data_IF_667551019762
#
_entry.id   IF_667551019762
#
_cell.length_a   1.000
_cell.length_b   1.000
_cell.length_c   1.000
_cell.angle_alpha   90.00
_cell.angle_beta   90.00
_cell.angle_gamma   90.00
#
_symmetry.space_group_name_H-M   'P 1'
#
loop_
_entity.id
_entity.type
_entity.pdbx_description
1 polymer ?
#
# COMPACT_ATOMS: atom_id res chain seq x y z
N UNK A 1 99.17 -29.38 81.40
CA UNK A 1 99.64 -28.87 80.90
C UNK A 1 99.40 -28.08 79.51
N UNK A 2 98.39 -27.03 79.69
CA UNK A 2 99.00 -25.85 78.94
C UNK A 2 98.19 -25.75 77.60
N UNK A 3 97.79 -24.71 77.30
CA UNK A 3 97.88 -23.92 75.63
C UNK A 3 96.92 -23.69 75.32
N UNK A 4 96.63 -22.50 75.75
CA UNK A 4 94.98 -21.32 75.28
C UNK A 4 95.64 -21.10 73.98
N UNK A 5 94.55 -20.78 73.14
CA UNK A 5 94.69 -20.14 72.17
C UNK A 5 93.44 -19.40 71.76
N UNK A 6 93.82 -18.36 72.04
CA UNK A 6 92.24 -17.05 71.64
C UNK A 6 92.72 -16.73 70.19
N UNK A 7 91.87 -17.40 69.39
CA UNK A 7 91.62 -16.49 67.87
C UNK A 7 91.26 -15.12 67.86
N UNK A 8 91.84 -13.87 67.98
CA UNK A 8 91.39 -12.04 68.07
C UNK A 8 90.99 -12.21 66.20
N UNK A 9 89.57 -11.92 66.98
CA UNK A 9 89.07 -12.00 65.16
C UNK A 9 89.09 -10.42 65.46
N UNK A 10 89.67 -9.83 64.14
CA UNK A 10 89.82 -7.96 64.40
C UNK A 10 88.34 -7.38 63.78
N UNK A 11 88.11 -6.35 64.93
CA UNK A 11 87.06 -5.40 64.86
C UNK A 11 86.81 -5.17 64.27
N UNK A 12 87.03 -5.17 62.50
CA UNK A 12 87.10 -4.41 61.31
C UNK A 12 86.27 -5.43 60.73
N UNK A 13 85.89 -6.46 60.81
CA UNK A 13 84.68 -7.47 59.96
C UNK A 13 83.23 -7.11 60.25
N UNK A 14 83.10 -6.47 61.22
CA UNK A 14 81.72 -6.39 61.91
C UNK A 14 81.00 -5.14 61.68
N UNK A 15 81.42 -4.37 60.65
CA UNK A 15 80.91 -3.53 60.00
C UNK A 15 80.04 -3.22 58.38
N UNK A 16 80.09 -4.69 57.63
CA UNK A 16 79.56 -4.39 56.57
C UNK A 16 78.62 -6.16 56.42
N UNK A 17 77.95 -6.18 57.47
CA UNK A 17 76.81 -6.58 57.42
C UNK A 17 75.38 -6.58 56.48
N UNK A 18 74.97 -7.11 55.87
CA UNK A 18 73.62 -6.37 54.88
C UNK A 18 72.69 -5.71 56.12
N UNK A 19 72.86 -6.39 57.19
CA UNK A 19 71.77 -5.65 58.29
C UNK A 19 72.12 -4.40 58.74
N UNK A 20 73.22 -3.96 59.14
CA UNK A 20 73.66 -2.74 58.70
C UNK A 20 73.41 -1.96 58.11
N UNK A 21 74.00 -2.25 56.56
CA UNK A 21 73.11 -1.43 55.31
C UNK A 21 71.99 -0.99 55.62
N UNK A 22 70.72 -2.27 55.63
CA UNK A 22 69.34 -2.19 56.21
C UNK A 22 68.78 -0.87 57.30
N UNK A 23 69.70 -0.94 58.18
CA UNK A 23 69.34 -0.23 59.19
C UNK A 23 69.06 1.46 58.84
N UNK A 24 70.80 1.78 57.83
CA UNK A 24 70.78 2.77 57.90
C UNK A 24 70.10 3.53 56.73
N UNK A 25 69.50 2.81 55.64
CA UNK A 25 68.71 3.54 54.75
C UNK A 25 66.96 3.69 55.35
N UNK A 26 66.48 3.05 56.19
CA UNK A 26 65.35 2.61 56.88
C UNK A 26 65.19 3.90 56.84
N UNK A 27 65.26 5.17 57.39
CA UNK A 27 64.50 6.02 58.06
C UNK A 27 64.45 7.32 57.28
N UNK A 28 65.13 7.39 55.85
CA UNK A 28 64.48 8.22 54.62
C UNK A 28 63.56 8.19 53.52
N UNK A 29 63.91 6.36 53.06
CA UNK A 29 62.84 6.35 52.52
C UNK A 29 61.06 5.93 52.53
N UNK A 30 60.88 6.20 53.84
CA UNK A 30 59.35 6.25 53.86
C UNK A 30 58.46 6.91 53.52
N UNK A 31 58.92 7.83 53.00
CA UNK A 31 58.00 8.93 52.05
C UNK A 31 58.26 8.72 50.43
N UNK A 32 58.92 7.15 49.81
CA UNK A 32 58.74 6.67 48.57
C UNK A 32 57.58 5.84 49.02
N UNK A 33 57.62 5.24 50.03
CA UNK A 33 56.49 4.26 49.99
C UNK A 33 55.17 4.68 50.17
N UNK A 34 54.84 6.20 50.94
CA UNK A 34 53.82 6.45 51.34
C UNK A 34 53.29 7.09 49.74
N UNK A 35 54.38 7.55 49.28
CA UNK A 35 54.05 8.52 47.67
C UNK A 35 53.17 6.85 46.73
N UNK A 36 54.56 5.75 47.31
CA UNK A 36 54.06 4.51 46.10
C UNK A 36 52.44 4.23 46.59
N UNK A 37 51.62 3.91 47.83
CA UNK A 37 50.81 3.54 48.34
C UNK A 37 49.76 4.66 48.17
N UNK A 38 50.04 5.79 48.11
CA UNK A 38 48.75 6.51 47.59
C UNK A 38 49.12 6.88 45.80
N UNK A 39 49.89 6.66 45.14
CA UNK A 39 49.83 6.26 43.78
C UNK A 39 48.89 4.91 43.31
N UNK A 40 49.03 3.58 44.26
CA UNK A 40 48.21 2.63 44.33
C UNK A 40 46.73 2.50 44.46
N UNK A 41 46.85 3.46 45.78
CA UNK A 41 45.43 3.95 46.46
C UNK A 41 44.93 5.13 45.12
N UNK A 42 45.42 6.02 44.99
CA UNK A 42 44.94 6.92 43.53
C UNK A 42 44.20 6.02 42.29
N UNK A 43 44.83 5.29 42.02
CA UNK A 43 44.61 4.16 40.81
C UNK A 43 43.45 3.13 41.52
N UNK A 44 43.98 2.42 42.48
CA UNK A 44 42.54 1.78 42.58
C UNK A 44 41.43 2.38 42.87
N UNK A 45 41.29 3.74 43.64
CA UNK A 45 40.17 4.99 43.41
C UNK A 45 39.63 5.77 42.05
N UNK A 46 40.33 5.59 40.91
CA UNK A 46 39.97 5.79 39.35
C UNK A 46 39.42 4.76 39.16
N UNK A 47 39.54 3.33 39.32
CA UNK A 47 38.70 1.67 38.76
C UNK A 47 37.22 1.91 38.48
N UNK A 48 36.65 2.77 39.72
CA UNK A 48 35.65 2.69 39.38
C UNK A 48 34.67 4.14 38.62
N UNK A 49 35.84 5.10 37.98
CA UNK A 49 35.29 6.07 37.00
C UNK A 49 35.86 5.81 36.10
N UNK A 50 36.06 4.86 35.51
CA UNK A 50 36.91 4.17 34.46
C UNK A 50 35.70 3.01 33.85
N UNK A 51 34.47 3.60 32.64
CA UNK A 51 33.77 3.00 32.12
C UNK A 51 34.21 2.32 30.64
N UNK A 52 33.95 1.04 30.35
CA UNK A 52 34.55 -0.01 29.52
C UNK A 52 33.13 -0.33 28.70
N UNK A 53 33.02 -0.23 27.53
CA UNK A 53 31.96 -0.70 26.79
C UNK A 53 32.36 -2.37 26.90
N UNK A 54 31.04 -2.99 27.74
CA UNK A 54 30.79 -4.45 27.18
C UNK A 54 30.33 -4.94 25.82
N UNK A 55 30.35 -5.37 24.87
CA UNK A 55 29.91 -5.33 24.01
C UNK A 55 30.22 -7.23 23.27
N UNK A 56 28.58 -7.60 22.99
CA UNK A 56 28.86 -8.91 22.56
C UNK A 56 28.67 -8.87 21.40
N UNK A 57 29.62 -10.03 20.63
CA UNK A 57 30.15 -10.26 19.30
C UNK A 57 29.47 -11.35 18.54
N UNK A 58 29.00 -10.89 17.30
CA UNK A 58 28.41 -11.92 16.74
C UNK A 58 28.65 -11.95 15.05
N UNK A 59 28.77 -12.74 14.32
CA UNK A 59 28.91 -12.92 12.93
C UNK A 59 27.84 -12.62 11.99
N UNK A 60 27.78 -12.09 11.11
CA UNK A 60 26.63 -11.22 10.32
C UNK A 60 27.33 -11.63 8.87
N UNK A 61 26.29 -11.27 8.06
CA UNK A 61 26.77 -10.96 6.41
C UNK A 61 25.22 -10.34 5.80
N UNK A 62 25.82 -9.10 4.75
CA UNK A 62 25.16 -8.19 4.45
C UNK A 62 24.42 -8.94 3.47
N UNK A 63 22.87 -9.03 3.96
CA UNK A 63 21.92 -9.03 2.49
C UNK A 63 21.12 -7.68 2.16
N UNK A 64 20.24 -8.21 0.46
CA UNK A 64 19.58 -7.27 0.41
C UNK A 64 18.19 -6.99 1.80
N UNK A 65 17.67 -6.14 2.04
CA UNK A 65 16.03 -6.07 2.41
C UNK A 65 15.30 -7.05 1.91
N UNK A 66 15.37 -6.61 0.49
CA UNK A 66 14.06 -7.27 -0.70
C UNK A 66 15.08 -8.10 -0.81
N UNK A 67 14.17 -9.89 -1.39
CA UNK A 67 14.91 -11.23 -1.85
C UNK A 67 14.70 -10.64 -3.53
N UNK A 68 15.37 -11.79 -4.32
CA UNK A 68 15.15 -11.55 -5.89
C UNK A 68 13.76 -11.96 -6.16
N UNK A 69 13.42 -11.01 -7.22
CA UNK A 69 11.79 -11.72 -7.42
C UNK A 69 11.67 -11.89 -8.93
N UNK A 70 11.00 -13.62 -8.71
CA UNK A 70 10.75 -13.75 -9.84
C UNK A 70 10.11 -13.28 -10.84
N UNK A 71 10.51 -12.71 -12.28
CA UNK A 71 9.27 -12.42 -13.34
C UNK A 71 8.53 -13.80 -13.71
N UNK A 72 7.17 -14.19 -13.96
CA UNK A 72 6.58 -14.73 -14.60
C UNK A 72 5.31 -14.02 -15.10
N UNK A 73 4.66 -14.58 -15.99
CA UNK A 73 3.51 -14.24 -17.15
C UNK A 73 2.40 -14.70 -16.28
N UNK A 74 1.47 -14.17 -16.05
CA UNK A 74 -0.12 -14.75 -15.40
C UNK A 74 -0.81 -15.50 -16.57
N UNK A 75 -0.33 -15.08 -17.61
CA UNK A 75 -1.39 -15.80 -18.90
C UNK A 75 -0.45 -16.31 -19.85
N UNK A 76 -0.84 -17.51 -20.63
CA UNK A 76 -0.05 -17.72 -21.71
C UNK A 76 0.24 -17.00 -23.16
N UNK A 77 1.02 -16.91 -24.03
CA UNK A 77 0.89 -16.03 -24.96
C UNK A 77 1.75 -16.00 -26.26
N UNK A 78 1.79 -15.75 -27.03
CA UNK A 78 3.01 -15.30 -27.98
C UNK A 78 3.77 -14.10 -28.15
N UNK A 79 4.55 -13.72 -27.47
CA UNK A 79 5.44 -12.36 -27.70
C UNK A 79 4.95 -11.60 -28.76
N UNK A 80 4.51 -10.09 -27.82
CA UNK A 80 4.18 -9.42 -29.42
C UNK A 80 5.64 -8.55 -29.35
N UNK A 81 5.70 -8.11 -28.24
CA UNK A 81 7.36 -7.06 -27.98
C UNK A 81 8.11 -7.36 -26.82
N UNK A 82 9.40 -7.40 -26.94
CA UNK A 82 10.30 -7.31 -25.99
C UNK A 82 10.98 -6.15 -25.48
N UNK A 83 10.61 -5.71 -24.57
CA UNK A 83 10.43 -3.98 -24.30
C UNK A 83 12.01 -3.60 -23.44
N UNK A 84 12.45 -4.54 -22.76
CA UNK A 84 13.98 -4.12 -22.09
C UNK A 84 14.57 -5.30 -22.13
N UNK A 85 15.71 -5.57 -21.91
CA UNK A 85 17.08 -6.09 -21.85
C UNK A 85 17.84 -6.94 -20.79
N UNK A 86 18.70 -7.83 -20.59
CA UNK A 86 18.88 -8.46 -19.59
C UNK A 86 19.89 -7.44 -18.99
N UNK A 87 20.27 -7.53 -17.58
CA UNK A 87 20.88 -6.65 -17.08
C UNK A 87 20.62 -5.14 -17.07
N UNK A 88 19.65 -4.92 -17.68
CA UNK A 88 18.84 -3.50 -17.79
C UNK A 88 17.97 -3.42 -16.21
N UNK A 89 18.67 -1.56 -15.80
CA UNK A 89 17.90 -1.09 -14.42
C UNK A 89 16.56 -0.89 -15.10
N UNK A 90 15.42 -1.54 -14.01
CA UNK A 90 14.54 -1.41 -14.41
C UNK A 90 13.45 -1.04 -13.08
N UNK A 91 12.40 0.11 -13.28
CA UNK A 91 11.28 0.82 -12.42
C UNK A 91 10.21 -0.31 -11.93
N UNK A 92 9.56 -0.11 -11.01
CA UNK A 92 8.28 -0.77 -10.28
C UNK A 92 7.40 -0.50 -11.25
N UNK A 93 6.31 -1.78 -11.69
CA UNK A 93 5.16 -1.11 -12.72
C UNK A 93 6.27 -1.29 -14.15
N UNK A 94 7.04 -0.98 -14.74
CA UNK A 94 7.48 -1.03 -15.93
C UNK A 94 6.85 -2.27 -16.80
N UNK A 95 6.83 -1.75 -17.85
CA UNK A 95 6.44 -3.26 -19.08
C UNK A 95 8.01 -3.66 -19.56
N UNK A 96 8.09 -4.87 -19.20
CA UNK A 96 9.21 -5.49 -19.97
C UNK A 96 8.80 -6.51 -21.09
N UNK A 97 8.15 -6.93 -21.19
CA UNK A 97 7.55 -7.73 -22.36
C UNK A 97 5.81 -7.90 -22.68
N UNK A 98 5.58 -7.24 -23.59
CA UNK A 98 4.38 -7.19 -24.37
C UNK A 98 3.23 -8.93 -24.92
N UNK A 99 2.70 -9.43 -24.57
CA UNK A 99 1.86 -10.50 -25.02
C UNK A 99 1.02 -10.48 -25.83
N UNK A 100 0.62 -10.78 -27.14
CA UNK A 100 -0.52 -10.67 -28.28
C UNK A 100 -1.54 -11.16 -27.44
N UNK A 101 -2.32 -9.77 -27.47
CA UNK A 101 -3.94 -10.05 -26.93
C UNK A 101 -4.93 -9.81 -27.60
N UNK A 102 -4.68 -9.93 -28.98
CA UNK A 102 -5.93 -10.40 -30.42
C UNK A 102 -7.40 -10.10 -29.83
N UNK A 103 -7.68 -11.45 -28.67
CA UNK A 103 -8.97 -11.99 -28.92
C UNK A 103 -9.59 -11.11 -27.44
N UNK A 104 -8.47 -10.10 -26.62
CA UNK A 104 -9.19 -9.55 -25.96
C UNK A 104 -9.50 -7.89 -26.34
N UNK A 105 -8.62 -7.43 -26.84
CA UNK A 105 -8.74 -6.56 -28.14
C UNK A 105 -9.63 -6.18 -28.61
N UNK A 106 -10.57 -7.59 -29.62
CA UNK A 106 -11.86 -7.50 -30.45
C UNK A 106 -13.01 -7.48 -29.47
N UNK A 107 -12.68 -8.04 -28.45
CA UNK A 107 -13.98 -8.33 -27.07
C UNK A 107 -13.82 -6.94 -26.21
N UNK A 108 -13.06 -5.83 -26.28
CA UNK A 108 -13.16 -4.95 -25.88
C UNK A 108 -13.60 -3.74 -26.96
N UNK A 109 -13.29 -4.12 -28.09
CA UNK A 109 -13.74 -2.94 -29.13
C UNK A 109 -15.00 -3.48 -29.87
N UNK A 110 -15.72 -4.60 -29.56
CA UNK A 110 -17.32 -4.82 -29.36
C UNK A 110 -18.02 -4.20 -28.66
N UNK A 111 -17.30 -4.24 -27.09
CA UNK A 111 -18.10 -4.12 -25.87
C UNK A 111 -18.42 -2.01 -26.10
N UNK A 112 -16.92 -1.88 -26.39
CA UNK A 112 -17.44 -0.23 -26.56
C UNK A 112 -18.25 0.00 -27.64
N UNK A 113 -18.68 -0.52 -28.81
CA UNK A 113 -19.77 -0.69 -29.88
C UNK A 113 -20.86 -0.52 -28.86
N UNK A 114 -21.45 -1.70 -28.36
CA UNK A 114 -22.34 -1.96 -27.62
C UNK A 114 -22.69 -0.43 -26.50
N UNK A 115 -21.62 -0.28 -25.83
CA UNK A 115 -21.69 0.30 -25.04
C UNK A 115 -22.50 2.07 -25.02
N UNK A 116 -21.61 2.38 -26.99
CA UNK A 116 -22.18 3.41 -27.51
C UNK A 116 -23.51 3.24 -28.03
N UNK A 117 -23.90 2.27 -28.58
CA UNK A 117 -25.24 1.96 -29.24
C UNK A 117 -26.25 1.97 -27.86
N UNK A 118 -25.96 1.10 -26.90
CA UNK A 118 -26.49 1.67 -25.19
C UNK A 118 -27.04 3.17 -24.82
N UNK A 119 -26.08 3.80 -24.64
CA UNK A 119 -25.90 5.47 -24.13
C UNK A 119 -26.69 5.87 -24.95
N UNK A 120 -26.55 6.09 -26.38
CA UNK A 120 -27.40 7.19 -27.34
C UNK A 120 -28.89 6.41 -27.22
N UNK A 121 -29.45 5.30 -26.79
CA UNK A 121 -30.70 4.80 -26.60
C UNK A 121 -30.77 5.20 -25.49
N UNK A 122 -30.16 5.33 -24.18
CA UNK A 122 -30.55 5.64 -22.95
C UNK A 122 -30.95 7.47 -22.95
N UNK A 123 -30.02 7.83 -23.70
CA UNK A 123 -29.96 9.04 -24.13
C UNK A 123 -31.43 9.66 -24.46
N UNK A 124 -31.65 9.06 -25.36
CA UNK A 124 -33.10 9.39 -25.94
C UNK A 124 -34.46 8.97 -25.64
N UNK A 125 -34.09 7.78 -24.44
CA UNK A 125 -35.18 7.45 -23.60
C UNK A 125 -35.50 8.48 -22.59
N UNK A 126 -34.14 9.00 -22.29
CA UNK A 126 -34.36 9.95 -21.04
C UNK A 126 -35.31 11.31 -21.55
N UNK A 127 -34.91 11.63 -23.01
CA UNK A 127 -35.73 12.86 -23.77
C UNK A 127 -36.95 12.43 -23.38
N UNK A 128 -37.50 11.20 -23.79
CA UNK A 128 -38.98 10.75 -24.05
C UNK A 128 -39.58 10.51 -22.66
N UNK A 129 -38.57 10.14 -21.69
CA UNK A 129 -39.43 10.55 -20.31
C UNK A 129 -39.93 11.52 -20.24
N UNK A 130 -38.82 12.65 -19.79
CA UNK A 130 -38.40 14.28 -19.80
C UNK A 130 -39.64 14.78 -19.99
N UNK A 131 -39.61 14.49 -21.57
CA UNK A 131 -40.29 15.39 -22.50
C UNK A 131 -42.09 15.58 -22.03
N UNK A 132 -42.37 14.33 -22.23
CA UNK A 132 -44.02 14.09 -21.36
C UNK A 132 -44.25 14.60 -20.11
N UNK A 133 -43.07 14.84 -19.12
CA UNK A 133 -43.61 15.18 -17.53
C UNK A 133 -42.88 16.55 -17.88
N UNK A 134 -42.91 17.04 -18.50
CA UNK A 134 -42.94 18.78 -18.49
C UNK A 134 -44.35 19.50 -19.02
N UNK A 135 -45.70 18.77 -19.23
CA UNK A 135 -46.86 19.38 -18.94
C UNK A 135 -47.10 20.03 -17.83
N UNK A 136 -46.92 21.50 -17.31
CA UNK A 136 -47.86 21.41 -16.13
C UNK A 136 -48.95 21.11 -16.10
N UNK A 137 -49.43 19.90 -15.24
CA UNK A 137 -50.90 19.77 -14.51
C UNK A 137 -51.44 21.22 -14.49
N UNK A 138 -52.72 21.28 -15.58
CA UNK A 138 -53.28 23.02 -14.82
C UNK A 138 -53.45 22.27 -13.53
N UNK A 139 -53.53 23.33 -12.36
CA UNK A 139 -53.51 23.22 -11.25
C UNK A 139 -55.68 24.17 -11.46
N UNK A 140 -55.93 22.60 -11.77
CA UNK A 140 -57.55 23.15 -11.58
C UNK A 140 -58.07 22.65 -9.90
N UNK A 141 -58.15 22.92 -9.03
CA UNK A 141 -58.28 23.17 -7.51
C UNK A 141 -58.41 24.32 -6.46
N UNK A 142 -58.44 25.04 -7.13
CA UNK A 142 -58.34 25.87 -5.81
C UNK A 142 -60.46 26.66 -6.06
N UNK A 143 -60.42 26.13 -5.16
CA UNK A 143 -62.09 26.04 -4.83
C UNK A 143 -62.15 27.46 -4.04
N UNK A 144 -61.76 28.49 -4.41
CA UNK A 144 -62.10 29.98 -3.42
C UNK A 144 -63.05 30.66 -4.20
N UNK A 145 -64.49 30.49 -3.32
CA UNK A 145 -65.44 31.54 -3.77
C UNK A 145 -64.96 32.56 -4.28
N UNK A 146 -65.51 32.99 -5.34
CA UNK A 146 -65.90 34.72 -5.65
C UNK A 146 -67.07 34.94 -6.07
N UNK A 147 -68.15 35.51 -5.85
CA UNK A 147 -69.16 35.93 -5.78
C UNK A 147 -69.36 36.28 -7.65
N UNK A 148 -71.07 36.20 -7.95
CA UNK A 148 -71.27 37.17 -8.93
C UNK A 148 -70.83 38.08 -9.48
N UNK A 149 -70.49 37.89 -10.87
CA UNK A 149 -70.36 38.92 -11.59
C UNK A 149 -70.64 38.72 -13.15
N UNK A 150 -71.92 39.10 -13.53
CA UNK A 150 -72.43 38.83 -14.75
C UNK A 150 -72.09 39.63 -15.91
N UNK A 151 -70.77 39.03 -16.61
CA UNK A 151 -70.18 39.39 -17.66
C UNK A 151 -70.15 38.32 -19.08
N UNK A 152 -70.14 38.60 -20.04
CA UNK A 152 -70.46 37.81 -21.23
C UNK A 152 -69.30 36.80 -21.30
N UNK A 153 -69.56 35.43 -21.35
CA UNK A 153 -69.20 34.40 -22.07
C UNK A 153 -67.83 34.56 -23.07
N UNK A 154 -66.54 34.43 -22.20
CA UNK A 154 -65.49 34.60 -22.89
C UNK A 154 -65.26 33.12 -23.56
N UNK A 155 -64.87 32.73 -24.52
CA UNK A 155 -64.86 31.21 -24.84
C UNK A 155 -62.97 31.07 -24.34
N UNK A 156 -63.05 30.18 -23.94
CA UNK A 156 -61.76 29.38 -23.79
C UNK A 156 -61.08 29.48 -24.75
N UNK A 157 -59.81 29.64 -24.59
CA UNK A 157 -58.52 30.43 -25.72
C UNK A 157 -58.57 28.76 -26.28
N UNK A 158 -57.84 28.64 -27.65
CA UNK A 158 -58.08 27.31 -28.38
C UNK A 158 -56.85 26.59 -27.47
N UNK A 159 -56.91 25.04 -27.62
CA UNK A 159 -55.75 24.59 -26.71
C UNK A 159 -54.28 25.05 -27.55
N UNK A 160 -53.36 25.41 -26.93
CA UNK A 160 -52.15 25.71 -27.50
C UNK A 160 -51.81 24.37 -27.76
N UNK A 161 -51.23 24.54 -28.95
CA UNK A 161 -50.03 23.97 -29.76
C UNK A 161 -48.87 23.20 -28.65
N UNK A 162 -48.75 21.69 -28.27
CA UNK A 162 -47.60 21.29 -27.46
C UNK A 162 -46.62 21.68 -28.68
N UNK A 163 -45.45 22.49 -27.98
CA UNK A 163 -44.34 22.32 -28.18
C UNK A 163 -43.66 21.12 -28.55
N UNK A 164 -43.82 20.77 -30.12
CA UNK A 164 -42.97 19.75 -30.41
C UNK A 164 -41.30 20.04 -30.29
N UNK A 165 -41.16 19.32 -29.01
CA UNK A 165 -39.22 19.61 -28.92
C UNK A 165 -38.60 18.85 -30.04
N UNK A 166 -38.47 19.31 -31.17
CA UNK A 166 -37.70 19.03 -31.99
C UNK A 166 -35.93 18.61 -31.38
N UNK A 167 -36.12 17.62 -30.55
CA UNK A 167 -35.10 16.53 -30.00
C UNK A 167 -34.64 15.82 -31.57
N UNK A 168 -33.21 16.11 -31.87
CA UNK A 168 -32.69 15.22 -32.44
C UNK A 168 -32.22 13.95 -31.96
N UNK A 169 -33.04 12.85 -31.77
CA UNK A 169 -32.93 11.49 -31.70
C UNK A 169 -31.86 10.70 -32.22
N UNK A 170 -30.86 9.96 -31.92
CA UNK A 170 -29.56 9.41 -32.23
C UNK A 170 -30.31 8.04 -32.70
N UNK A 171 -31.65 7.54 -32.47
CA UNK A 171 -31.79 5.87 -32.52
C UNK A 171 -33.14 5.98 -33.44
N UNK A 172 -32.90 6.07 -34.82
CA UNK A 172 -34.06 5.67 -35.92
C UNK A 172 -35.97 5.38 -35.26
N UNK A 173 -35.48 4.08 -34.49
CA UNK A 173 -36.45 3.11 -34.43
C UNK A 173 -37.25 3.99 -32.92
N UNK A 174 -36.60 4.99 -32.05
CA UNK A 174 -37.44 5.80 -31.42
C UNK A 174 -38.04 6.68 -31.42
N UNK A 175 -37.89 7.09 -32.60
CA UNK A 175 -38.53 8.18 -33.19
C UNK A 175 -39.24 7.73 -34.10
N UNK A 176 -39.37 6.73 -34.48
CA UNK A 176 -41.02 6.11 -35.13
C UNK A 176 -41.75 5.84 -34.01
N UNK A 177 -41.36 5.39 -33.27
CA UNK A 177 -42.25 5.14 -31.71
C UNK A 177 -42.90 6.19 -31.27
N UNK A 178 -41.93 7.57 -31.21
CA UNK A 178 -42.81 8.66 -30.77
C UNK A 178 -43.39 9.17 -31.56
N UNK A 179 -43.12 9.18 -33.12
CA UNK A 179 -44.19 9.57 -34.12
C UNK A 179 -45.48 8.84 -33.94
N UNK A 180 -45.37 7.95 -33.65
CA UNK A 180 -46.59 7.20 -33.89
C UNK A 180 -47.49 7.32 -32.42
N UNK A 181 -47.00 7.48 -30.77
CA UNK A 181 -47.95 7.61 -30.18
C UNK A 181 -47.89 9.56 -30.12
N UNK A 182 -47.63 9.97 -30.72
CA UNK A 182 -47.69 11.39 -31.04
C UNK A 182 -48.90 11.94 -32.12
N UNK A 183 -49.18 11.09 -33.09
CA UNK A 183 -50.39 10.42 -34.03
C UNK A 183 -51.19 9.81 -33.44
N UNK A 184 -51.19 9.27 -32.32
CA UNK A 184 -52.43 8.81 -31.59
C UNK A 184 -53.38 9.73 -30.75
N UNK A 185 -52.41 10.48 -29.87
CA UNK A 185 -52.67 11.61 -29.32
C UNK A 185 -52.96 12.53 -29.65
N UNK A 186 -53.11 12.84 -31.21
CA UNK A 186 -53.08 14.25 -31.54
C UNK A 186 -54.75 13.58 -32.16
N UNK A 187 -55.00 12.16 -32.30
CA UNK A 187 -56.45 11.82 -33.03
C UNK A 187 -57.69 11.85 -31.54
N UNK A 188 -57.00 11.52 -30.57
CA UNK A 188 -57.88 11.64 -29.53
C UNK A 188 -58.60 13.02 -29.07
N UNK A 189 -57.16 14.31 -29.16
CA UNK A 189 -57.32 14.98 -28.98
C UNK A 189 -58.18 15.95 -29.82
N UNK A 190 -58.34 15.54 -31.08
CA UNK A 190 -59.16 16.07 -31.96
C UNK A 190 -60.32 15.39 -31.62
N UNK A 191 -60.57 14.72 -31.81
CA UNK A 191 -62.23 13.37 -31.01
C UNK A 191 -62.97 14.52 -29.64
N UNK A 192 -61.62 14.99 -28.91
CA UNK A 192 -62.15 15.44 -27.22
C UNK A 192 -62.32 16.78 -27.67
N UNK A 193 -61.93 17.42 -28.50
CA UNK A 193 -62.40 19.02 -28.65
C UNK A 193 -63.43 19.06 -29.27
N UNK A 194 -63.92 17.95 -30.20
CA UNK A 194 -65.21 18.23 -30.95
C UNK A 194 -66.53 17.67 -29.80
N UNK A 195 -66.19 17.14 -28.96
CA UNK A 195 -66.80 16.50 -27.47
C UNK A 195 -67.34 17.20 -27.20
N UNK A 196 -66.11 18.30 -26.77
CA UNK A 196 -66.19 19.64 -26.15
C UNK A 196 -67.04 20.88 -26.37
N UNK A 197 -66.93 20.46 -27.63
CA UNK A 197 -67.52 21.73 -28.51
C UNK A 197 -69.42 20.88 -28.92
N UNK A 198 -69.18 20.40 -29.01
CA UNK A 198 -70.70 19.10 -28.73
C UNK A 198 -71.58 20.17 -27.08
N UNK A 199 -70.83 19.72 -26.02
CA UNK A 199 -71.18 20.05 -24.56
C UNK A 199 -71.81 21.61 -24.54
N UNK A 200 -70.55 21.99 -24.92
CA UNK A 200 -70.59 23.87 -25.25
C UNK A 200 -71.92 23.98 -25.73
N UNK A 201 -72.19 23.59 -26.88
CA UNK A 201 -73.69 23.83 -27.71
C UNK A 201 -74.62 23.25 -26.68
N UNK A 202 -75.20 21.93 -26.32
CA UNK A 202 -75.56 21.58 -25.18
C UNK A 202 -75.71 22.48 -23.89
N UNK A 203 -74.77 23.04 -23.38
CA UNK A 203 -74.90 23.58 -22.37
C UNK A 203 -75.68 24.60 -22.59
N UNK A 204 -75.26 25.93 -24.19
CA UNK A 204 -76.22 26.72 -24.21
C UNK A 204 -77.80 26.77 -24.74
N UNK A 205 -78.36 25.57 -24.70
CA UNK A 205 -79.56 25.05 -25.12
C UNK A 205 -79.73 24.51 -24.50
N UNK A 206 -79.14 24.43 -22.88
CA UNK A 206 -79.86 23.73 -22.05
C UNK A 206 -80.24 24.82 -20.77
N UNK A 207 -79.38 26.36 -20.90
CA UNK A 207 -80.02 27.22 -20.68
C UNK A 207 -81.09 28.26 -20.98
N UNK A 208 -81.17 27.32 -21.77
CA UNK A 208 -82.56 28.10 -22.76
C UNK A 208 -83.92 27.09 -22.46
N UNK A 209 -83.59 26.18 -22.07
CA UNK A 209 -84.97 24.95 -21.42
C UNK A 209 -84.72 24.18 -23.19
N UNK A 210 -84.13 24.24 -24.30
CA UNK A 210 -84.42 23.66 -25.28
C UNK A 210 -83.71 22.52 -25.15
N UNK A 211 -82.56 21.66 -25.06
CA UNK A 211 -81.58 20.56 -24.14
C UNK A 211 -82.80 20.22 -23.35
N UNK A 212 -82.63 18.99 -23.45
CA UNK A 212 -82.79 17.55 -22.00
C UNK A 212 -81.66 17.33 -21.25
N UNK A 213 -81.96 16.81 -19.88
CA UNK A 213 -81.01 16.84 -18.94
C UNK A 213 -80.14 15.81 -19.33
N UNK A 214 -80.59 14.67 -19.76
CA UNK A 214 -80.10 13.63 -20.18
C UNK A 214 -78.94 13.88 -21.39
N UNK A 215 -79.28 14.90 -22.49
CA UNK A 215 -78.66 15.01 -23.64
C UNK A 215 -77.38 16.00 -23.41
N UNK A 216 -77.56 16.50 -22.28
CA UNK A 216 -76.75 17.36 -21.70
C UNK A 216 -75.55 16.12 -21.09
N UNK A 217 -76.00 15.72 -19.85
CA UNK A 217 -75.32 14.23 -19.46
C UNK A 217 -74.37 13.44 -19.85
N UNK A 218 -74.79 13.20 -21.35
CA UNK A 218 -74.41 12.10 -22.47
C UNK A 218 -73.46 12.77 -22.86
N UNK A 219 -73.47 14.50 -23.28
CA UNK A 219 -72.06 15.27 -24.45
C UNK A 219 -71.55 15.07 -22.76
N UNK A 220 -71.77 15.72 -21.64
CA UNK A 220 -70.56 15.60 -20.95
C UNK A 220 -69.85 13.99 -20.50
N UNK A 221 -70.60 13.31 -20.40
CA UNK A 221 -69.62 11.88 -20.15
C UNK A 221 -69.01 11.51 -21.07
N UNK A 222 -69.44 11.99 -22.67
CA UNK A 222 -68.52 11.90 -23.79
C UNK A 222 -66.86 12.28 -23.52
N UNK A 223 -67.52 13.87 -23.04
CA UNK A 223 -65.78 14.12 -22.92
C UNK A 223 -64.88 13.55 -21.94
N UNK A 224 -65.72 13.46 -20.77
CA UNK A 224 -65.12 12.51 -19.49
C UNK A 224 -64.36 11.64 -19.66
N UNK A 225 -65.16 10.46 -21.08
CA UNK A 225 -64.59 9.23 -21.09
C UNK A 225 -63.39 9.70 -22.67
N UNK A 226 -63.34 10.27 -23.17
CA UNK A 226 -62.28 10.99 -24.08
C UNK A 226 -61.37 11.17 -23.07
N UNK A 227 -60.99 12.11 -22.34
CA UNK A 227 -60.50 13.08 -21.87
C UNK A 227 -59.61 11.72 -20.81
N UNK A 228 -60.05 10.67 -20.46
CA UNK A 228 -59.81 9.69 -19.55
C UNK A 228 -58.66 8.74 -20.74
N UNK A 229 -59.29 8.28 -21.83
CA UNK A 229 -58.51 7.75 -22.98
C UNK A 229 -57.41 8.25 -23.26
N UNK A 230 -57.44 9.27 -23.67
CA UNK A 230 -56.11 10.37 -23.54
C UNK A 230 -54.88 10.21 -22.76
N UNK A 231 -55.23 10.01 -21.21
CA UNK A 231 -54.52 10.10 -20.10
C UNK A 231 -54.04 8.63 -20.39
N UNK A 232 -54.65 7.52 -20.30
CA UNK A 232 -54.53 6.35 -20.11
C UNK A 232 -53.39 6.53 -21.55
N UNK A 233 -53.31 6.35 -22.48
CA UNK A 233 -52.71 6.75 -23.52
C UNK A 233 -51.35 6.79 -23.16
N UNK A 234 -51.49 8.30 -22.84
CA UNK A 234 -50.38 8.98 -22.01
C UNK A 234 -49.80 8.25 -20.95
N UNK A 235 -50.10 7.73 -19.99
CA UNK A 235 -49.46 7.19 -18.86
C UNK A 235 -48.79 5.60 -18.78
N UNK A 236 -49.38 4.91 -20.19
CA UNK A 236 -48.73 3.62 -20.64
C UNK A 236 -47.89 3.92 -21.51
N UNK A 237 -47.78 4.83 -22.42
CA UNK A 237 -46.68 5.29 -23.19
C UNK A 237 -45.43 5.66 -22.30
N UNK A 238 -45.49 6.40 -21.34
CA UNK A 238 -44.40 7.17 -20.28
C UNK A 238 -44.33 5.51 -19.41
N UNK A 239 -44.94 4.50 -19.24
CA UNK A 239 -44.35 3.62 -18.32
C UNK A 239 -44.05 2.45 -19.08
N UNK A 240 -43.93 2.50 -20.76
CA UNK A 240 -43.29 1.59 -21.29
C UNK A 240 -41.86 2.27 -21.53
N UNK A 241 -41.88 3.33 -21.87
CA UNK A 241 -40.57 4.34 -21.69
C UNK A 241 -39.55 4.47 -20.75
N UNK A 242 -40.18 4.21 -19.29
CA UNK A 242 -39.27 3.90 -18.51
C UNK A 242 -39.08 3.09 -17.78
N UNK A 243 -39.88 1.79 -18.01
CA UNK A 243 -39.03 0.35 -18.09
C UNK A 243 -38.22 0.05 -18.89
N UNK A 244 -38.47 0.21 -20.28
CA UNK A 244 -37.73 0.35 -21.07
C UNK A 244 -36.14 0.96 -21.04
N UNK A 245 -35.92 2.40 -20.43
CA UNK A 245 -35.02 2.84 -19.38
C UNK A 245 -34.49 2.34 -18.72
N UNK A 246 -35.14 1.96 -17.90
CA UNK A 246 -34.11 0.43 -16.70
C UNK A 246 -34.13 -0.36 -17.15
N UNK A 247 -34.38 -1.00 -17.83
CA UNK A 247 -33.83 -2.07 -18.65
C UNK A 247 -32.61 -1.80 -19.46
N UNK A 248 -32.49 -0.70 -20.28
CA UNK A 248 -31.01 -0.23 -20.94
C UNK A 248 -30.01 -0.06 -20.03
N UNK A 249 -30.75 0.94 -19.08
CA UNK A 249 -29.77 1.59 -18.05
C UNK A 249 -29.12 0.55 -17.50
N UNK A 250 -29.79 -0.39 -16.78
CA UNK A 250 -28.87 -2.28 -16.29
C UNK A 250 -27.96 -2.60 -17.34
N UNK A 251 -28.49 -2.99 -18.67
CA UNK A 251 -27.40 -3.53 -19.76
C UNK A 251 -26.30 -2.60 -19.52
N UNK A 252 -26.71 -1.02 -20.02
CA UNK A 252 -25.21 -0.50 -19.99
C UNK A 252 -24.49 -0.65 -18.63
N UNK A 253 -25.26 -0.71 -17.34
CA UNK A 253 -24.03 -1.14 -16.33
C UNK A 253 -23.35 -2.34 -16.44
N UNK A 254 -24.15 -3.48 -16.77
CA UNK A 254 -23.37 -4.42 -17.31
C UNK A 254 -22.28 -4.69 -18.06
N UNK A 255 -22.69 -4.12 -19.44
CA UNK A 255 -21.91 -3.66 -20.36
C UNK A 255 -20.09 -2.79 -19.87
N UNK A 256 -20.38 -2.07 -18.99
CA UNK A 256 -19.31 -0.73 -18.28
C UNK A 256 -18.55 -2.34 -17.48
N UNK A 257 -19.17 -3.11 -16.68
CA UNK A 257 -18.81 -3.77 -15.83
C UNK A 257 -18.11 -4.66 -16.68
N UNK A 258 -17.92 -5.36 -17.42
CA UNK A 258 -17.51 -6.27 -18.38
C UNK A 258 -16.48 -5.65 -19.00
N UNK A 259 -16.42 -4.52 -19.94
CA UNK A 259 -15.36 -3.56 -20.26
C UNK A 259 -13.98 -3.56 -19.00
N UNK A 260 -14.88 -3.37 -17.68
CA UNK A 260 -13.55 -3.35 -16.78
C UNK A 260 -13.00 -4.39 -16.99
N UNK A 261 -13.30 -5.59 -16.27
CA UNK A 261 -12.99 -7.26 -16.80
C UNK A 261 -12.31 -6.93 -17.63
N UNK A 262 -12.32 -6.99 -18.70
CA UNK A 262 -11.25 -7.24 -20.13
C UNK A 262 -10.35 -6.67 -19.88
N UNK A 263 -10.46 -5.14 -19.47
CA UNK A 263 -9.64 -3.91 -19.19
C UNK A 263 -8.38 -4.74 -18.35
N UNK A 264 -8.77 -5.53 -16.86
CA UNK A 264 -7.96 -6.13 -16.21
C UNK A 264 -7.11 -7.52 -17.00
N UNK A 265 -8.25 -8.09 -17.65
CA UNK A 265 -7.63 -9.24 -18.44
C UNK A 265 -6.62 -9.12 -19.41
N UNK A 266 -7.37 -7.73 -20.06
CA UNK A 266 -5.79 -7.22 -21.49
C UNK A 266 -4.32 -7.00 -20.15
N UNK A 267 -4.33 -6.18 -18.95
CA UNK A 267 -3.37 -5.85 -18.04
C UNK A 267 -2.54 -7.28 -17.95
N UNK A 268 -3.00 -8.26 -18.07
CA UNK A 268 -2.10 -9.31 -17.40
C UNK A 268 -1.31 -9.75 -18.73
N UNK A 269 -1.47 -9.30 -20.24
CA UNK A 269 -0.73 -9.40 -21.50
C UNK A 269 0.54 -8.87 -21.31
N UNK A 270 0.57 -7.90 -20.18
CA UNK A 270 1.93 -6.89 -20.10
C UNK A 270 2.38 -7.44 -18.79
N UNK A 271 3.88 -8.02 -19.16
CA UNK A 271 4.47 -8.55 -17.96
C UNK A 271 5.68 -7.43 -17.62
N UNK A 272 5.30 -7.01 -16.08
CA UNK A 272 5.33 -5.64 -15.31
C UNK A 272 6.90 -6.02 -14.40
N UNK A 273 7.80 -5.17 -14.49
CA UNK A 273 8.62 -5.44 -13.12
C UNK A 273 7.64 -5.31 -12.10
N UNK A 274 8.11 -6.09 -11.07
CA UNK A 274 7.39 -6.51 -9.67
C UNK A 274 8.16 -5.00 -8.16
N UNK A 275 9.68 -4.78 -9.03
CA UNK A 275 10.12 -4.21 -8.32
C UNK A 275 11.04 -2.97 -9.02
N UNK A 276 11.35 -1.76 -8.27
CA UNK A 276 12.94 -1.20 -8.92
C UNK A 276 14.10 -1.79 -8.29
N UNK A 277 14.64 -2.41 -9.87
CA UNK A 277 15.86 -2.98 -9.78
C UNK A 277 16.75 -3.57 -11.00
N UNK A 278 17.67 -4.44 -11.26
CA UNK A 278 18.34 -5.24 -11.82
C UNK A 278 17.27 -6.34 -12.44
N UNK A 279 16.96 -6.38 -13.90
CA UNK A 279 16.83 -7.40 -14.57
C UNK A 279 17.62 -8.21 -14.60
N UNK A 280 17.36 -9.44 -14.11
CA UNK A 280 18.58 -10.53 -14.54
C UNK A 280 17.74 -12.08 -14.91
N UNK A 281 18.73 -12.66 -15.70
CA UNK A 281 18.29 -13.91 -16.36
C UNK A 281 16.96 -13.82 -17.97
N UNK A 282 17.20 -12.54 -17.69
CA UNK A 282 16.23 -12.35 -18.96
C UNK A 282 16.48 -12.46 -20.32
N UNK A 283 17.02 -13.55 -20.92
CA UNK A 283 17.17 -14.50 -21.84
C UNK A 283 16.45 -14.94 -23.15
N UNK A 284 16.96 -14.97 -23.87
CA UNK A 284 16.15 -16.03 -25.05
C UNK A 284 14.52 -15.76 -26.02
N UNK A 285 13.83 -14.52 -25.28
CA UNK A 285 12.89 -13.93 -25.63
C UNK A 285 12.93 -13.26 -26.86
N UNK A 286 11.89 -13.28 -27.94
CA UNK A 286 12.08 -12.71 -29.13
C UNK A 286 10.21 -12.97 -29.93
N UNK A 287 10.18 -11.60 -30.43
CA UNK A 287 8.71 -11.77 -30.87
C UNK A 287 8.39 -12.69 -31.56
N UNK A 288 7.51 -13.12 -31.20
CA UNK A 288 7.16 -14.26 -32.17
C UNK A 288 7.00 -15.59 -31.21
N UNK A 289 7.88 -15.78 -30.34
CA UNK A 289 8.10 -16.66 -29.16
C UNK A 289 7.06 -17.09 -28.19
N UNK A 290 6.75 -18.30 -27.97
CA UNK A 290 5.66 -18.85 -27.11
C UNK A 290 6.24 -18.60 -25.38
N UNK A 291 5.62 -18.00 -24.61
CA UNK A 291 5.92 -18.14 -23.33
C UNK A 291 4.55 -19.03 -22.26
N UNK A 292 4.72 -19.89 -21.44
CA UNK A 292 3.66 -20.34 -20.78
C UNK A 292 3.19 -19.46 -19.60
N UNK A 293 2.26 -19.53 -19.05
CA UNK A 293 1.82 -18.89 -17.75
C UNK A 293 2.20 -19.41 -16.38
N UNK A 294 3.22 -18.72 -15.63
CA UNK A 294 4.06 -19.45 -14.33
C UNK A 294 5.39 -19.78 -14.54
N UNK A 295 5.68 -19.93 -16.42
CA UNK A 295 7.40 -19.89 -16.47
C UNK A 295 7.68 -18.41 -15.69
N UNK A 296 9.09 -19.23 -15.73
CA UNK A 296 10.35 -18.11 -14.81
C UNK A 296 10.99 -17.52 -16.46
N UNK A 297 10.80 -16.25 -16.56
CA UNK A 297 11.34 -15.27 -18.12
C UNK A 297 12.73 -14.78 -17.20
N UNK A 298 12.97 -14.69 -15.95
CA UNK A 298 13.66 -14.14 -15.48
C UNK A 298 13.62 -13.39 -14.05
N UNK A 299 14.81 -13.04 -13.00
CA UNK A 299 14.30 -12.50 -11.72
C UNK A 299 14.27 -11.12 -11.85
N UNK A 300 13.90 -9.87 -10.58
CA UNK A 300 14.18 -8.86 -10.67
C UNK A 300 15.31 -8.58 -9.13
N UNK A 301 16.58 -7.87 -9.40
CA UNK A 301 17.43 -7.60 -8.23
C UNK A 301 16.84 -6.51 -7.50
N UNK A 302 16.24 -6.22 -6.55
CA UNK A 302 15.78 -4.96 -5.81
C UNK A 302 16.92 -4.05 -5.82
N UNK A 303 17.29 -3.27 -6.05
CA UNK A 303 18.04 -2.01 -5.34
C UNK A 303 17.75 -1.22 -4.36
N UNK A 304 17.04 -2.48 -3.51
CA UNK A 304 16.32 -1.84 -1.68
C UNK A 304 17.83 -2.06 -0.94
N UNK A 305 17.64 -1.23 0.76
CA UNK A 305 18.56 -1.19 1.16
C UNK A 305 19.39 -2.27 1.45
N UNK A 306 20.60 -2.21 1.94
CA UNK A 306 21.28 -3.33 3.10
C UNK A 306 20.77 -3.01 4.11
N UNK A 307 20.67 -4.53 4.76
CA UNK A 307 20.66 -5.19 6.46
C UNK A 307 21.41 -6.00 6.35
N UNK A 308 21.76 -5.89 7.51
CA UNK A 308 23.05 -7.46 8.31
C UNK A 308 22.08 -8.21 9.05
N UNK A 309 22.25 -9.52 8.71
CA UNK A 309 21.63 -10.25 9.50
C UNK A 309 23.02 -11.17 10.23
N UNK A 310 22.93 -10.98 11.66
CA UNK A 310 23.82 -11.21 12.77
C UNK A 310 23.02 -12.56 13.26
N UNK A 311 24.09 -13.18 13.70
CA UNK A 311 23.69 -14.72 14.52
C UNK A 311 24.22 -14.34 16.09
N UNK A 312 23.17 -14.27 17.14
CA UNK A 312 23.94 -14.18 18.24
C UNK A 312 23.57 -15.53 19.36
N UNK A 313 24.79 -15.87 20.25
CA UNK A 313 24.27 -16.87 20.65
C UNK A 313 23.15 -17.10 21.68
N UNK A 314 22.18 -17.98 21.78
CA UNK A 314 21.38 -18.01 22.93
C UNK A 314 21.30 -17.90 24.37
N UNK A 315 23.43 -17.76 24.94
CA UNK A 315 23.34 -17.10 25.96
C UNK A 315 23.43 -15.69 26.17
N UNK A 316 23.36 -14.75 25.06
CA UNK A 316 23.74 -13.70 24.80
C UNK A 316 22.37 -13.11 24.19
N UNK A 317 21.61 -13.55 23.77
CA UNK A 317 20.19 -12.63 23.31
C UNK A 317 19.72 -12.08 24.14
N UNK A 318 19.56 -12.36 25.28
CA UNK A 318 18.48 -11.73 26.90
C UNK A 318 19.02 -10.64 26.59
N UNK A 319 20.21 -10.14 26.35
CA UNK A 319 20.60 -8.58 26.44
C UNK A 319 21.02 -8.01 25.11
N UNK A 320 20.43 -8.47 24.12
CA UNK A 320 19.78 -7.90 22.77
C UNK A 320 18.58 -7.12 23.01
N UNK A 321 18.28 -5.89 22.31
CA UNK A 321 17.16 -4.91 22.46
C UNK A 321 16.74 -4.49 21.05
N UNK A 322 15.94 -4.59 20.13
CA UNK A 322 15.34 -3.74 19.10
C UNK A 322 15.64 -2.43 19.85
N UNK A 323 16.28 -1.53 18.89
CA UNK A 323 16.90 -0.02 18.92
C UNK A 323 17.83 0.11 19.25
N UNK A 324 18.49 -1.13 19.67
CA UNK A 324 20.13 -0.83 20.43
C UNK A 324 21.07 -0.29 19.31
N UNK A 325 22.56 0.21 19.82
CA UNK A 325 23.10 0.63 18.80
C UNK A 325 24.39 -0.61 18.62
N UNK A 326 24.59 -0.91 17.52
CA UNK A 326 25.29 -1.90 17.06
C UNK A 326 26.06 -1.61 16.23
N UNK A 327 27.83 -1.68 16.68
CA UNK A 327 29.24 -1.24 15.46
C UNK A 327 29.09 -2.80 14.73
N UNK A 328 29.70 -2.03 13.56
CA UNK A 328 29.76 -3.33 12.07
C UNK A 328 30.97 -3.44 11.57
N UNK A 329 31.94 -4.23 12.06
CA UNK A 329 32.98 -4.51 11.44
C UNK A 329 32.80 -5.20 10.36
N UNK A 330 33.31 -4.65 8.85
CA UNK A 330 33.29 -5.00 8.08
C UNK A 330 34.61 -6.24 7.52
N UNK A 331 34.83 -7.24 7.51
CA UNK A 331 35.76 -8.41 7.10
C UNK A 331 36.94 -7.82 5.91
N UNK A 332 35.94 -7.37 4.84
CA UNK A 332 36.82 -6.44 3.86
C UNK A 332 37.52 -5.34 4.09
N UNK A 333 37.50 -5.16 5.24
CA UNK A 333 37.92 -3.21 5.28
C UNK A 333 38.06 -3.35 6.92
N UNK A 334 39.66 -3.30 6.89
CA UNK A 334 40.29 -3.26 8.45
C UNK A 334 39.84 -2.12 9.35
N UNK A 335 39.25 -2.52 10.35
CA UNK A 335 38.75 -1.33 10.86
C UNK A 335 39.76 -0.59 11.92
N UNK A 336 40.84 -0.46 11.74
CA UNK A 336 42.00 0.20 12.36
C UNK A 336 42.48 1.40 11.24
N UNK A 337 41.93 1.11 10.05
CA UNK A 337 41.92 2.15 9.18
C UNK A 337 40.65 2.37 8.11
N UNK A 338 39.92 2.07 8.22
CA UNK A 338 38.41 2.04 7.86
C UNK A 338 37.24 2.55 8.74
N UNK A 339 37.37 2.30 10.00
CA UNK A 339 36.65 2.46 11.38
C UNK A 339 35.81 1.00 11.06
N UNK A 340 34.49 1.86 11.75
CA UNK A 340 33.19 0.60 11.68
C UNK A 340 31.77 1.72 11.62
N UNK A 341 31.13 0.84 10.60
CA UNK A 341 30.29 1.24 10.30
C UNK A 341 28.99 1.18 12.04
N UNK A 342 28.62 2.39 11.98
CA UNK A 342 27.25 2.67 13.05
C UNK A 342 25.50 2.06 12.55
N UNK A 343 25.18 1.34 13.34
CA UNK A 343 23.74 0.52 12.89
C UNK A 343 22.83 0.77 14.25
N UNK A 344 21.67 -0.41 13.83
CA UNK A 344 20.82 -0.14 14.92
C UNK A 344 20.11 -1.62 14.72
N UNK A 345 19.58 -2.06 15.41
CA UNK A 345 19.15 -3.56 15.77
C UNK A 345 17.40 -3.24 15.30
N UNK A 346 16.89 -3.58 14.28
CA UNK A 346 15.30 -3.53 13.88
C UNK A 346 14.51 -4.53 13.89
N UNK A 347 15.03 -5.81 14.49
CA UNK A 347 14.50 -6.87 14.56
C UNK A 347 15.29 -8.52 15.14
N UNK A 348 14.90 -8.61 16.42
CA UNK A 348 14.88 -10.09 16.62
C UNK A 348 14.42 -11.43 16.25
N UNK A 349 14.65 -12.59 15.46
CA UNK A 349 14.27 -13.62 15.34
C UNK A 349 13.51 -14.83 16.48
N UNK A 350 12.43 -14.84 16.54
CA UNK A 350 11.98 -15.52 17.44
C UNK A 350 12.35 -16.98 17.42
N UNK A 351 12.82 -17.25 16.71
CA UNK A 351 13.38 -19.14 16.40
C UNK A 351 14.60 -19.51 16.57
N UNK A 352 15.37 -20.49 17.01
CA UNK A 352 16.74 -20.68 16.53
C UNK A 352 16.75 -21.11 15.26
N UNK A 353 17.95 -20.27 14.46
CA UNK A 353 18.16 -20.50 13.37
C UNK A 353 19.61 -22.20 13.12
N UNK A 354 19.51 -23.00 12.37
CA UNK A 354 20.83 -24.02 12.26
C UNK A 354 21.23 -23.45 11.39
N UNK A 355 22.76 -23.72 11.77
CA UNK A 355 23.67 -22.53 10.76
C UNK A 355 24.37 -24.08 9.90
N UNK A 356 23.76 -25.32 9.67
CA UNK A 356 24.22 -26.05 8.89
C UNK A 356 25.76 -26.53 9.37
N UNK A 357 25.88 -28.14 9.41
CA UNK A 357 26.55 -28.71 9.58
C UNK A 357 26.75 -29.88 10.87
N UNK A 358 25.29 -29.90 11.17
CA UNK A 358 24.94 -31.14 12.51
C UNK A 358 25.61 -31.15 13.71
N UNK A 359 26.27 -29.74 14.12
CA UNK A 359 26.94 -29.74 14.95
C UNK A 359 26.33 -29.03 16.09
N UNK A 360 25.62 -29.29 17.46
CA UNK A 360 24.58 -29.14 18.33
C UNK A 360 24.38 -27.83 19.25
N UNK A 361 26.19 -27.29 18.52
CA UNK A 361 26.59 -25.99 19.13
C UNK A 361 26.29 -24.28 18.30
N UNK A 362 25.50 -25.16 16.56
CA UNK A 362 25.44 -24.11 15.82
C UNK A 362 23.83 -23.14 15.88
N UNK A 363 23.49 -23.40 16.39
CA UNK A 363 22.18 -22.08 17.05
C UNK A 363 22.22 -21.20 16.96
N UNK A 364 21.61 -20.65 16.72
CA UNK A 364 21.96 -19.10 16.82
C UNK A 364 20.85 -18.19 16.86
N UNK A 365 20.12 -17.02 17.34
CA UNK A 365 19.36 -16.45 17.10
C UNK A 365 19.57 -15.02 16.07
N UNK A 366 18.48 -15.03 14.81
CA UNK A 366 18.89 -13.89 14.14
C UNK A 366 18.58 -12.42 14.72
N UNK A 367 19.35 -11.85 14.25
CA UNK A 367 19.29 -10.51 14.76
C UNK A 367 19.70 -9.44 13.75
N UNK A 368 18.45 -9.14 13.22
CA UNK A 368 18.69 -8.14 11.88
C UNK A 368 19.08 -6.72 12.43
N UNK A 369 20.08 -5.72 11.88
CA UNK A 369 20.37 -5.08 11.44
C UNK A 369 20.70 -3.65 10.59
N UNK A 370 20.15 -2.62 11.08
CA UNK A 370 20.32 -1.85 9.62
C UNK A 370 21.33 -0.48 10.15
N UNK A 371 22.16 -0.80 8.80
CA UNK A 371 23.27 -0.02 8.95
C UNK A 371 22.78 1.49 8.78
N UNK A 372 23.66 2.54 9.63
CA UNK A 372 23.30 3.81 9.71
C UNK A 372 23.60 4.50 8.16
N UNK A 373 25.04 4.08 7.39
CA UNK A 373 25.53 4.31 6.26
C UNK A 373 25.84 2.71 5.43
N UNK A 374 26.22 3.16 4.56
CA UNK A 374 26.43 2.00 3.76
C UNK A 374 27.97 2.52 2.74
N UNK A 375 28.42 3.12 3.31
CA UNK A 375 30.05 3.18 2.84
C UNK A 375 30.92 3.59 4.00
N UNK A 376 32.27 3.35 3.95
CA UNK A 376 33.38 3.83 4.76
C UNK A 376 34.35 4.73 4.10
N UNK A 377 34.61 5.62 4.63
CA UNK A 377 35.45 6.51 4.36
C UNK A 377 37.10 6.22 4.94
N UNK A 378 38.19 6.20 4.02
CA UNK A 378 39.12 5.94 4.44
C UNK A 378 40.20 7.75 4.44
N UNK A 379 41.11 8.05 5.54
CA UNK A 379 40.93 9.29 5.62
C UNK A 379 41.96 9.44 4.69
N UNK A 380 42.06 9.09 3.38
CA UNK A 380 42.81 9.25 2.41
C UNK A 380 42.24 9.72 1.01
N UNK A 381 40.88 10.16 0.91
CA UNK A 381 39.72 10.03 0.14
C UNK A 381 39.00 9.26 -0.42
N UNK A 382 39.97 7.59 -0.18
CA UNK A 382 38.83 6.03 -0.59
C UNK A 382 37.95 5.58 0.28
N UNK A 383 36.84 5.58 -0.65
CA UNK A 383 35.74 5.16 -0.40
C UNK A 383 35.23 3.44 -0.75
N UNK A 384 34.94 2.89 0.56
CA UNK A 384 34.22 1.28 0.55
C UNK A 384 33.17 1.37 0.89
N UNK A 385 32.50 0.74 -0.37
CA UNK A 385 30.82 0.51 -0.35
C UNK A 385 30.54 -0.69 0.23
N UNK A 386 29.31 -1.10 0.87
CA UNK A 386 28.73 -1.85 1.26
C UNK A 386 28.38 -2.66 0.51
N UNK A 387 28.59 -4.58 -0.16
CA UNK A 387 28.46 -5.04 -0.79
C UNK A 387 27.52 -6.18 -0.21
N UNK A 388 26.43 -6.23 -1.12
CA UNK A 388 25.79 -7.87 -0.79
C UNK A 388 26.72 -9.03 -0.82
N UNK A 389 26.58 -9.94 0.50
CA UNK A 389 27.45 -11.26 0.66
C UNK A 389 29.10 -10.89 1.22
N UNK A 390 29.25 -9.35 1.82
CA UNK A 390 30.29 -9.51 2.38
C UNK A 390 30.14 -9.61 3.96
N UNK A 391 30.89 -10.87 4.49
CA UNK A 391 30.89 -11.03 6.12
C UNK A 391 31.35 -9.85 6.71
N UNK A 392 30.93 -9.98 7.85
CA UNK A 392 31.11 -8.71 8.67
C UNK A 392 31.00 -9.38 10.41
N UNK A 393 31.80 -8.68 11.20
CA UNK A 393 31.28 -8.88 12.61
C UNK A 393 30.77 -7.80 13.40
N UNK A 394 29.63 -7.88 14.06
CA UNK A 394 28.84 -7.15 15.05
C UNK A 394 29.39 -6.89 16.05
N UNK A 395 29.23 -5.95 16.94
CA UNK A 395 29.25 -5.12 18.43
C UNK A 395 27.89 -4.60 18.92
N UNK A 396 27.72 -5.53 19.43
CA UNK A 396 26.38 -5.53 20.79
C UNK A 396 26.91 -4.30 21.78
N UNK A 397 26.44 -3.45 21.69
CA UNK A 397 26.70 -2.33 22.94
C UNK A 397 25.80 -2.97 24.27
N UNK A 398 26.64 -3.48 25.49
CA UNK A 398 24.94 -4.12 25.97
C UNK A 398 25.26 -3.21 27.47
N UNK A 399 26.34 -2.84 27.64
CA UNK A 399 26.25 -2.29 28.86
C UNK A 399 27.82 -1.04 28.76
N UNK A 400 27.44 -0.04 29.88
CA UNK A 400 28.55 0.03 29.96
C UNK A 400 29.09 0.00 31.59
N UNK A 401 30.05 -0.74 32.17
CA UNK A 401 30.74 -1.33 33.33
C UNK A 401 32.13 -0.49 33.57
N UNK A 402 31.91 -0.29 35.23
CA UNK A 402 33.33 0.50 35.48
C UNK A 402 34.86 -0.71 35.61
N UNK A 403 35.53 -0.99 35.13
CA UNK A 403 36.56 -1.48 35.26
C UNK A 403 36.63 -2.20 36.60
N UNK A 404 36.33 -1.41 38.07
CA UNK A 404 35.90 -2.79 38.77
C UNK A 404 35.00 -3.37 39.35
N UNK A 405 33.65 -2.99 38.54
CA UNK A 405 33.17 -4.06 38.61
C UNK A 405 33.22 -5.22 37.45
N UNK A 406 33.89 -4.84 36.49
CA UNK A 406 34.52 -6.56 35.90
C UNK A 406 34.96 -6.94 36.75
N UNK A 407 36.42 -6.36 37.27
CA UNK A 407 37.38 -7.51 38.29
C UNK A 407 36.40 -8.13 39.59
N UNK A 408 35.68 -7.50 40.17
CA UNK A 408 34.57 -8.02 40.81
C UNK A 408 33.90 -9.43 40.43
N UNK A 409 33.81 -9.33 39.46
CA UNK A 409 32.86 -10.46 38.24
C UNK A 409 33.36 -11.11 38.55
N UNK A 410 34.38 -10.93 37.63
CA UNK A 410 35.67 -12.39 37.32
C UNK A 410 36.62 -12.80 38.56
N UNK A 411 36.55 -11.96 39.76
CA UNK A 411 37.16 -12.62 41.08
C UNK A 411 35.77 -13.51 41.78
N UNK A 412 34.73 -12.75 41.73
CA UNK A 412 33.63 -14.02 42.29
C UNK A 412 33.83 -15.10 41.84
N UNK A 413 33.35 -15.07 40.01
CA UNK A 413 33.63 -16.17 39.11
C UNK A 413 34.68 -17.28 39.92
N UNK A 414 35.66 -16.90 39.85
CA UNK A 414 37.27 -17.38 40.23
C UNK A 414 36.92 -17.90 42.04
N UNK A 415 35.95 -17.30 43.08
CA UNK A 415 35.82 -17.74 44.50
C UNK A 415 34.75 -18.05 44.16
N UNK A 416 33.48 -18.20 43.79
CA UNK A 416 32.34 -19.40 44.05
C UNK A 416 31.77 -20.01 42.96
N UNK A 417 32.28 -20.64 42.45
CA UNK A 417 31.87 -21.31 40.86
C UNK A 417 30.57 -21.92 41.25
N UNK A 418 29.77 -22.36 42.28
CA UNK A 418 28.61 -22.71 42.63
C UNK A 418 27.54 -21.94 42.24
N UNK A 419 27.53 -20.22 42.20
CA UNK A 419 26.18 -19.46 42.12
C UNK A 419 25.66 -19.17 40.95
N UNK A 420 27.00 -19.88 39.78
CA UNK A 420 26.25 -20.23 38.11
C UNK A 420 25.22 -21.34 37.84
N UNK A 421 24.65 -21.85 39.22
CA UNK A 421 24.23 -23.23 39.05
C UNK A 421 22.74 -23.07 38.92
N UNK A 422 22.01 -21.87 39.49
CA UNK A 422 20.59 -22.23 40.11
C UNK A 422 19.96 -20.95 39.12
N UNK A 423 19.62 -21.11 38.23
CA UNK A 423 18.41 -20.86 37.65
C UNK A 423 17.65 -21.71 36.33
N UNK A 424 17.13 -22.54 36.64
CA UNK A 424 16.52 -23.45 35.42
C UNK A 424 15.37 -22.66 34.61
#
# INVERSE_FOLDING_TARGET
MNGNAATLIPAEMGVDTVESLLAEHGRESSWIYWLLLAGISAGLASLPFIEVDVSIRAAGLVRPVMERMGLRPAVSGHIAQVLARDNERVSAGQVLLLLRSRDVEERLARNERLQTEARDLVADLQILTTGICRQPANPAGNNQAREETTGPLSLPPPPQAVPVVKSSFRTATLQQEQAGVLAQLASYRLAESKARGELARYTQLAAKGIATRQEFDNARYEVDRLAAETRLLEEQALARWQARLRDETTALAGLVSEAQRLHEEQAQYAVRAPATGVLLGFRGLSPGGFVAAGEALGEVSPEAGLVVDTYVSPRDIGLVRVGQDVRLQVDAYPYTQWGMLDGTVTAIGGDLVNRGDGNPGANAFEVVVHPRTTALHLPGGARGELRKGLTLSARFLVARRSVLQLFYDDANALFNPLDGRSTG
#
